data_IF_373508142289
#
_entry.id   IF_373508142289
#
_cell.length_a   1.000
_cell.length_b   1.000
_cell.length_c   1.000
_cell.angle_alpha   90.00
_cell.angle_beta   90.00
_cell.angle_gamma   90.00
#
_symmetry.space_group_name_H-M   'P 1'
#
loop_
_entity.id
_entity.type
_entity.pdbx_description
1 polymer ?
#
# COMPACT_ATOMS: atom_id res chain seq x y z
N UNK A 1 -1.19 15.99 -10.92
CA UNK A 1 -1.36 16.66 -9.91
C UNK A 1 -1.73 18.44 -10.51
N UNK A 2 -3.01 18.54 -11.10
CA UNK A 2 -3.88 19.33 -11.58
C UNK A 2 -4.25 20.67 -10.62
N UNK A 3 -2.67 21.56 -10.03
CA UNK A 3 -2.64 22.21 -9.36
C UNK A 3 -2.47 24.22 -9.92
N UNK A 4 -2.12 23.26 -11.00
CA UNK A 4 -1.48 24.68 -11.74
C UNK A 4 -2.24 24.61 -13.73
N UNK A 5 -2.03 25.63 -13.78
CA UNK A 5 -2.27 25.96 -15.50
C UNK A 5 -1.23 25.91 -16.24
N UNK A 6 -1.01 24.49 -17.01
CA UNK A 6 0.11 25.01 -18.29
C UNK A 6 -0.13 26.09 -18.56
N UNK A 7 -0.98 26.69 -19.28
CA UNK A 7 -0.94 28.33 -20.11
C UNK A 7 -0.35 29.33 -18.91
N UNK A 8 -0.19 29.22 -17.79
CA UNK A 8 0.80 30.18 -16.94
C UNK A 8 2.26 29.93 -16.99
N UNK A 9 2.90 28.67 -18.12
CA UNK A 9 3.98 28.40 -18.05
C UNK A 9 4.69 28.77 -19.21
N UNK A 10 3.88 28.87 -20.17
CA UNK A 10 3.91 29.56 -21.88
C UNK A 10 5.74 30.09 -22.00
N UNK A 11 6.65 30.08 -22.56
CA UNK A 11 7.87 31.33 -22.43
C UNK A 11 7.64 31.99 -23.08
N UNK A 12 6.84 32.18 -23.86
CA UNK A 12 6.56 33.80 -24.93
C UNK A 12 5.52 34.65 -24.12
N UNK A 13 5.49 34.29 -22.48
CA UNK A 13 4.44 34.94 -21.47
C UNK A 13 4.90 35.24 -20.25
N UNK A 14 6.58 34.50 -19.88
CA UNK A 14 7.03 34.71 -19.02
C UNK A 14 7.72 36.16 -18.90
N UNK A 15 6.67 36.91 -18.34
CA UNK A 15 7.04 38.19 -18.30
C UNK A 15 6.64 38.35 -16.57
N UNK A 16 6.38 39.35 -16.01
CA UNK A 16 6.23 39.89 -14.48
C UNK A 16 5.20 39.28 -13.56
N UNK A 17 4.30 38.19 -14.04
CA UNK A 17 3.51 38.01 -13.65
C UNK A 17 3.69 36.07 -13.25
N UNK A 18 4.52 35.17 -13.56
CA UNK A 18 4.69 34.56 -13.36
C UNK A 18 5.04 33.92 -11.76
N UNK A 19 4.41 33.04 -11.06
CA UNK A 19 4.90 32.91 -9.97
C UNK A 19 6.07 32.31 -9.73
N UNK A 20 7.29 32.93 -9.10
CA UNK A 20 8.47 32.49 -8.59
C UNK A 20 8.09 31.35 -7.64
N UNK A 21 7.69 31.02 -6.78
CA UNK A 21 7.26 29.71 -5.88
C UNK A 21 6.54 28.69 -6.88
N UNK A 22 5.81 29.21 -7.35
CA UNK A 22 5.10 27.72 -8.16
C UNK A 22 6.04 27.42 -9.43
N UNK A 23 7.10 28.22 -10.26
CA UNK A 23 7.97 28.07 -10.81
C UNK A 23 9.63 27.13 -10.10
N UNK A 24 9.89 27.80 -8.86
CA UNK A 24 10.70 26.39 -8.51
C UNK A 24 10.33 25.24 -7.87
N UNK A 25 8.90 25.16 -7.54
CA UNK A 25 7.70 23.65 -7.10
C UNK A 25 7.85 22.98 -8.48
N UNK A 26 7.38 23.70 -9.62
CA UNK A 26 7.82 23.07 -10.87
C UNK A 26 9.00 22.21 -11.37
N UNK A 27 10.21 23.40 -11.05
CA UNK A 27 11.74 22.97 -11.41
C UNK A 27 11.84 21.58 -10.42
N UNK A 28 11.91 21.77 -8.79
CA UNK A 28 11.75 20.52 -8.15
C UNK A 28 10.97 19.32 -8.52
N UNK A 29 9.89 19.09 -8.72
CA UNK A 29 8.96 18.35 -9.22
C UNK A 29 9.66 17.83 -10.52
N UNK A 30 10.06 18.48 -11.50
CA UNK A 30 10.95 17.82 -12.90
C UNK A 30 11.85 17.44 -12.84
N UNK A 31 12.83 18.06 -11.93
CA UNK A 31 14.11 17.53 -11.80
C UNK A 31 13.83 16.09 -10.66
N UNK A 32 12.83 15.53 -10.18
CA UNK A 32 12.61 14.50 -9.49
C UNK A 32 12.06 13.39 -10.63
N UNK A 33 11.60 13.98 -11.00
CA UNK A 33 10.71 13.08 -12.58
C UNK A 33 12.09 12.73 -13.45
N UNK A 34 12.99 13.39 -13.54
CA UNK A 34 14.12 13.29 -14.44
C UNK A 34 15.43 13.25 -13.98
N UNK A 35 15.46 11.40 -13.31
CA UNK A 35 16.70 11.54 -12.59
C UNK A 35 18.43 11.57 -13.44
N UNK A 36 17.88 11.09 -14.57
CA UNK A 36 18.65 10.77 -16.07
C UNK A 36 19.66 11.82 -15.87
N UNK A 37 18.76 13.58 -15.97
CA UNK A 37 19.01 14.48 -16.53
C UNK A 37 19.79 15.36 -15.32
N UNK A 38 18.70 15.16 -14.08
CA UNK A 38 18.77 16.07 -12.86
C UNK A 38 19.72 15.37 -11.74
N UNK A 39 20.68 15.75 -11.54
CA UNK A 39 21.20 15.65 -9.97
C UNK A 39 20.98 15.62 -8.56
N UNK A 40 21.08 14.64 -7.73
CA UNK A 40 21.04 14.85 -6.15
C UNK A 40 21.11 16.10 -5.90
N UNK A 41 22.07 16.21 -6.15
CA UNK A 41 22.34 17.87 -5.90
C UNK A 41 21.68 19.20 -6.73
N UNK A 42 21.71 19.16 -7.52
CA UNK A 42 20.50 20.26 -8.38
C UNK A 42 19.05 20.17 -7.63
N UNK A 43 18.40 18.61 -7.18
CA UNK A 43 17.18 18.60 -6.69
C UNK A 43 17.42 19.00 -5.79
N UNK A 44 18.20 18.49 -4.43
CA UNK A 44 18.37 19.71 -3.17
C UNK A 44 18.17 21.00 -3.37
N UNK A 45 18.76 21.71 -4.19
CA UNK A 45 19.03 22.95 -4.24
C UNK A 45 18.04 23.59 -4.63
N UNK A 46 16.74 22.86 -5.29
CA UNK A 46 15.41 23.13 -5.33
C UNK A 46 15.01 23.28 -4.61
N UNK A 47 15.07 22.24 -3.66
CA UNK A 47 14.16 22.08 -2.83
C UNK A 47 14.23 23.05 -1.78
N UNK A 48 15.86 23.70 -1.65
CA UNK A 48 16.07 24.43 -0.52
C UNK A 48 15.72 25.91 -1.07
N UNK A 49 15.95 26.36 -2.13
CA UNK A 49 15.01 27.66 -2.84
C UNK A 49 13.84 27.87 -2.33
N UNK A 50 12.83 26.38 -2.80
CA UNK A 50 11.43 26.09 -2.71
C UNK A 50 10.91 26.71 -1.21
N UNK A 51 11.65 26.05 -0.25
CA UNK A 51 11.74 26.32 0.96
C UNK A 51 11.31 27.47 1.58
N UNK A 52 12.80 28.18 1.29
CA UNK A 52 13.13 29.09 1.75
C UNK A 52 12.05 30.55 1.44
N UNK A 53 11.69 30.23 0.18
CA UNK A 53 10.35 31.07 -0.71
C UNK A 53 9.22 31.00 -0.19
N UNK A 54 8.85 29.65 0.36
CA UNK A 54 7.72 29.54 0.69
C UNK A 54 7.40 30.24 2.66
N UNK A 55 9.04 29.89 3.44
CA UNK A 55 9.14 30.34 4.53
C UNK A 55 9.11 31.80 4.61
N UNK A 56 9.48 32.69 3.81
CA UNK A 56 9.47 34.03 3.75
C UNK A 56 8.42 35.14 3.55
N UNK A 57 7.74 34.52 3.57
CA UNK A 57 5.97 34.44 3.10
C UNK A 57 6.46 35.72 1.38
N UNK A 58 7.33 35.03 0.66
CA UNK A 58 7.42 35.81 -0.66
C UNK A 58 5.75 35.78 -1.57
N UNK A 59 5.75 34.69 -2.04
CA UNK A 59 4.20 34.75 -1.83
C UNK A 59 3.05 35.56 -1.90
N UNK A 60 2.41 36.58 -2.60
CA UNK A 60 1.34 37.09 -2.19
C UNK A 60 -0.48 36.32 -2.31
N UNK A 61 0.22 35.48 -3.86
CA UNK A 61 -0.98 34.56 -3.93
C UNK A 61 -1.38 33.56 -3.01
N UNK A 62 -2.09 32.93 -2.13
CA UNK A 62 -2.27 32.34 -1.29
C UNK A 62 -2.60 30.54 -2.15
N UNK A 63 -3.16 31.30 -3.22
CA UNK A 63 -3.29 29.49 -4.53
C UNK A 63 -2.04 29.15 -4.78
N UNK A 64 -1.01 30.31 -5.49
CA UNK A 64 0.35 30.05 -5.66
C UNK A 64 0.89 28.98 -4.63
N UNK A 65 0.94 29.71 -3.23
CA UNK A 65 1.65 28.91 -2.08
C UNK A 65 1.03 27.91 -2.23
N UNK A 66 -0.26 27.52 -2.44
CA UNK A 66 -1.04 25.95 -2.22
C UNK A 66 -0.50 25.25 -2.96
N UNK A 67 -0.61 25.80 -4.25
CA UNK A 67 0.12 24.57 -5.73
C UNK A 67 1.57 24.22 -5.45
N UNK A 68 2.34 25.05 -5.07
CA UNK A 68 3.65 24.53 -4.42
C UNK A 68 3.80 23.65 -3.02
N UNK A 69 3.55 24.10 -2.51
CA UNK A 69 3.27 23.38 -1.15
C UNK A 69 2.45 22.09 -1.24
N UNK A 70 1.48 21.80 -2.57
CA UNK A 70 1.25 20.10 -3.14
C UNK A 70 2.50 19.55 -3.57
N UNK A 71 2.75 20.79 -4.46
CA UNK A 71 4.19 19.39 -5.79
C UNK A 71 5.67 19.87 -4.66
N UNK A 72 6.08 20.70 -3.77
CA UNK A 72 6.88 20.14 -2.98
C UNK A 72 6.92 18.53 -2.31
N UNK A 73 5.97 18.13 -2.04
CA UNK A 73 5.47 16.64 -1.51
C UNK A 73 6.33 15.67 -2.36
N UNK A 74 6.83 15.72 -3.50
CA UNK A 74 7.38 15.00 -4.75
C UNK A 74 8.63 14.69 -3.55
N UNK A 75 9.39 15.52 -3.50
CA UNK A 75 10.78 15.44 -2.74
C UNK A 75 10.17 14.88 -1.33
N UNK A 76 11.36 13.56 -1.02
CA UNK A 76 11.16 13.22 0.46
C UNK A 76 11.76 12.82 1.20
N UNK A 77 13.18 13.46 1.35
CA UNK A 77 14.33 13.83 2.04
C UNK A 77 14.40 13.03 3.37
N UNK A 78 13.32 13.56 4.42
CA UNK A 78 13.32 12.62 5.48
C UNK A 78 12.60 11.17 5.49
N UNK A 79 12.92 10.30 6.26
CA UNK A 79 12.10 9.09 6.43
C UNK A 79 10.69 9.38 6.88
N UNK A 80 9.74 8.33 7.42
CA UNK A 80 8.23 8.86 7.67
C UNK A 80 8.45 8.74 9.88
N UNK A 81 9.54 7.75 9.81
CA UNK A 81 9.81 7.79 11.58
C UNK A 81 10.77 9.25 11.41
N UNK A 82 11.05 9.52 10.94
CA UNK A 82 12.03 10.90 11.34
C UNK A 82 10.65 12.19 11.85
N UNK A 83 10.97 12.64 12.81
CA UNK A 83 10.48 13.84 13.07
C UNK A 83 11.04 15.32 12.41
N UNK A 84 10.22 15.21 11.23
CA UNK A 84 10.80 16.50 10.73
C UNK A 84 10.27 17.88 9.61
N UNK A 85 10.45 18.84 9.59
CA UNK A 85 9.81 19.66 9.03
C UNK A 85 9.90 19.33 7.48
N UNK A 86 10.58 18.36 6.70
CA UNK A 86 11.26 18.00 5.19
C UNK A 86 10.49 16.73 4.98
N UNK A 87 9.39 16.68 5.94
CA UNK A 87 8.47 15.45 5.47
C UNK A 87 7.48 15.54 4.47
N UNK A 88 6.65 14.79 3.66
CA UNK A 88 5.16 15.03 2.72
C UNK A 88 4.43 15.77 3.39
N UNK A 89 4.18 14.97 4.86
CA UNK A 89 3.10 14.79 5.97
C UNK A 89 3.11 16.35 6.58
N UNK A 90 4.35 17.14 6.71
CA UNK A 90 4.71 17.99 7.20
C UNK A 90 3.58 19.35 6.34
N UNK A 91 4.36 18.79 4.90
CA UNK A 91 4.38 19.61 4.00
C UNK A 91 2.40 19.75 3.66
N UNK A 92 2.40 18.70 4.09
CA UNK A 92 0.34 18.30 4.06
C UNK A 92 -0.50 18.94 4.46
N UNK A 93 -0.24 18.64 6.15
CA UNK A 93 -0.41 19.24 6.91
C UNK A 93 -0.52 21.39 6.99
N UNK A 94 0.79 22.05 6.56
CA UNK A 94 0.62 22.97 6.34
C UNK A 94 -0.30 23.31 5.28
N UNK A 95 -0.29 22.92 4.61
CA UNK A 95 -1.13 23.54 3.13
C UNK A 95 -2.40 22.69 3.33
N UNK A 96 -3.12 21.99 4.10
CA UNK A 96 -4.16 21.76 4.76
C UNK A 96 -4.66 23.24 6.14
N UNK A 97 -3.53 23.02 6.61
CA UNK A 97 -4.10 24.66 7.59
C UNK A 97 -4.13 25.93 6.45
N UNK A 98 -3.70 26.21 5.76
CA UNK A 98 -3.45 27.24 4.51
C UNK A 98 -5.01 27.31 4.25
N UNK A 99 -5.13 25.94 3.28
CA UNK A 99 -6.56 25.47 2.65
C UNK A 99 -7.60 25.86 3.07
N UNK A 100 -7.85 25.52 5.16
CA UNK A 100 -8.66 26.06 5.90
C UNK A 100 -8.92 27.38 6.36
N UNK A 101 -7.83 28.08 6.21
CA UNK A 101 -7.97 29.86 6.51
C UNK A 101 -8.77 30.13 5.70
N UNK A 102 -8.23 29.35 4.01
CA UNK A 102 -8.62 30.25 3.01
C UNK A 102 -10.36 29.42 3.06
N UNK A 103 -11.10 28.88 3.32
CA UNK A 103 -11.92 28.11 3.34
C UNK A 103 -12.68 27.24 1.98
N UNK A 104 -11.02 26.78 1.44
CA UNK A 104 -11.25 26.04 0.26
C UNK A 104 -12.24 24.54 0.54
N UNK A 105 -12.58 24.36 1.90
CA UNK A 105 -13.19 23.08 2.10
C UNK A 105 -14.84 23.78 1.71
N UNK A 106 -14.79 24.86 1.94
CA UNK A 106 -16.90 25.34 2.35
C UNK A 106 -17.08 25.54 0.54
N UNK A 107 -18.20 25.18 0.47
CA UNK A 107 -18.84 26.13 -1.01
C UNK A 107 -18.82 27.78 -0.60
N UNK A 108 -18.32 28.08 -1.49
CA UNK A 108 -17.91 29.39 -2.00
C UNK A 108 -19.28 29.99 -3.06
N UNK A 109 -20.27 30.84 -2.80
CA UNK A 109 -20.68 31.66 -3.99
C UNK A 109 -19.98 32.69 -4.81
N UNK A 110 -18.90 33.23 -3.85
CA UNK A 110 -19.13 34.33 -4.43
C UNK A 110 -16.97 34.07 -4.97
N UNK A 111 -16.76 33.11 -5.44
CA UNK A 111 -15.33 32.55 -5.42
C UNK A 111 -15.16 32.66 -7.44
N UNK A 112 -14.65 33.43 -7.89
CA UNK A 112 -14.19 33.58 -9.06
C UNK A 112 -13.41 32.30 -9.47
N UNK A 113 -13.01 31.90 -8.51
CA UNK A 113 -11.62 30.38 -8.53
C UNK A 113 -12.04 29.09 -7.93
N UNK A 114 -13.48 28.65 -8.56
CA UNK A 114 -14.03 27.77 -7.86
C UNK A 114 -13.14 26.10 -8.23
N UNK A 115 -13.01 26.10 -9.60
CA UNK A 115 -12.29 24.94 -10.16
C UNK A 115 -10.94 24.57 -9.67
N UNK A 116 -10.27 25.72 -9.54
CA UNK A 116 -8.47 25.77 -9.29
C UNK A 116 -9.03 25.44 -7.81
N UNK A 117 -9.42 25.89 -6.76
CA UNK A 117 -9.77 25.99 -5.27
C UNK A 117 -10.26 24.69 -4.79
N UNK A 118 -11.07 23.45 -5.79
CA UNK A 118 -11.88 22.49 -5.59
C UNK A 118 -10.48 21.41 -6.35
N UNK A 119 -9.96 21.59 -7.20
CA UNK A 119 -8.86 20.79 -7.45
C UNK A 119 -7.71 20.84 -6.32
N UNK A 120 -7.08 21.82 -6.15
CA UNK A 120 -6.20 22.33 -5.13
C UNK A 120 -6.60 21.53 -3.98
N UNK A 121 -8.13 21.31 -3.18
CA UNK A 121 -8.58 20.68 -2.19
C UNK A 121 -8.55 19.26 -2.24
N UNK A 122 -8.82 18.68 -3.44
CA UNK A 122 -9.24 17.45 -3.63
C UNK A 122 -7.60 16.43 -4.24
N UNK A 123 -6.96 17.33 -4.21
CA UNK A 123 -5.01 17.13 -4.47
C UNK A 123 -4.39 16.98 -2.86
N UNK A 124 -5.09 17.83 -1.98
CA UNK A 124 -4.73 17.42 -0.76
C UNK A 124 -5.09 16.25 0.06
N UNK A 125 -6.88 16.60 -0.72
CA UNK A 125 -7.06 14.99 0.16
C UNK A 125 -6.88 14.11 -0.44
N UNK A 126 -6.63 13.48 -1.40
CA UNK A 126 -6.09 12.22 -1.85
C UNK A 126 -4.47 12.31 -1.38
N UNK A 127 -3.44 12.97 -1.16
CA UNK A 127 -2.37 13.20 -0.36
C UNK A 127 -2.31 12.90 0.88
N UNK A 128 -3.68 13.42 1.61
CA UNK A 128 -3.86 12.46 3.31
C UNK A 128 -4.39 11.69 3.31
N UNK A 129 -5.01 11.05 2.28
CA UNK A 129 -5.91 9.14 2.50
C UNK A 129 -4.60 8.45 1.98
N UNK A 130 -3.43 9.30 1.23
CA UNK A 130 -2.49 7.76 0.44
C UNK A 130 -1.62 8.07 1.80
N UNK A 131 -1.15 9.31 2.66
CA UNK A 131 -0.28 9.29 3.67
C UNK A 131 -0.55 8.30 4.62
N UNK A 132 -1.92 8.58 4.93
CA UNK A 132 -2.76 7.64 5.99
C UNK A 132 -2.59 6.33 5.51
N UNK A 133 -2.73 5.89 4.81
CA UNK A 133 -2.72 4.27 4.07
C UNK A 133 -1.50 4.04 4.09
N UNK A 134 -0.53 4.56 3.78
CA UNK A 134 0.67 4.28 4.12
C UNK A 134 1.93 3.77 4.84
N UNK A 135 1.36 5.29 6.02
CA UNK A 135 2.43 5.25 7.45
C UNK A 135 1.24 4.97 8.22
N UNK A 136 0.21 4.26 8.33
CA UNK A 136 -0.76 4.28 9.63
C UNK A 136 -1.32 4.87 10.43
N UNK A 137 -1.34 6.47 9.91
CA UNK A 137 -1.42 7.62 10.67
C UNK A 137 -2.69 8.14 10.56
N UNK A 138 -3.34 8.58 11.21
CA UNK A 138 -4.54 9.46 11.04
C UNK A 138 -4.91 10.16 10.18
N UNK A 139 -5.73 10.13 9.44
CA UNK A 139 -6.35 11.70 8.46
C UNK A 139 -6.54 12.92 9.23
N UNK A 140 -5.82 13.54 8.71
CA UNK A 140 -6.08 15.27 8.92
C UNK A 140 -7.18 15.55 8.56
N UNK A 141 -7.95 15.44 7.52
CA UNK A 141 -9.65 15.67 6.51
C UNK A 141 -10.41 14.40 7.19
N UNK A 142 -11.15 15.08 7.49
CA UNK A 142 -12.71 14.32 7.90
C UNK A 142 -13.81 15.23 6.73
N UNK A 143 -14.61 14.27 6.10
CA UNK A 143 -15.58 14.27 5.32
C UNK A 143 -16.37 15.15 5.46
N UNK A 144 -16.82 14.89 7.10
CA UNK A 144 -17.94 15.93 7.92
C UNK A 144 -17.83 17.58 7.92
N UNK A 145 -16.26 17.75 7.36
CA UNK A 145 -15.84 19.22 7.64
C UNK A 145 -15.53 19.94 6.14
N UNK A 146 -15.97 19.26 5.37
CA UNK A 146 -15.94 19.70 3.68
C UNK A 146 -17.76 19.61 3.59
N UNK A 147 -18.03 20.81 2.70
CA UNK A 147 -19.04 21.10 1.73
C UNK A 147 -19.00 20.86 0.56
N UNK A 148 -17.98 20.74 0.17
CA UNK A 148 -17.68 20.72 -1.58
C UNK A 148 -17.83 19.18 -2.14
N UNK A 149 -18.65 19.51 -3.02
CA UNK A 149 -18.54 18.38 -4.41
C UNK A 149 -17.57 17.65 -4.96
N UNK A 150 -17.62 16.56 -4.71
CA UNK A 150 -16.33 15.78 -5.37
C UNK A 150 -16.13 16.80 -7.07
N UNK A 151 -14.65 16.32 -6.94
CA UNK A 151 -14.25 17.04 -8.33
C UNK A 151 -14.88 16.23 -9.70
N UNK A 152 -15.41 17.45 -10.56
CA UNK A 152 -16.42 16.98 -11.21
C UNK A 152 -14.94 17.55 -12.68
N UNK A 153 -15.73 17.35 -14.24
CA UNK A 153 -14.92 17.19 -15.76
C UNK A 153 -14.98 19.15 -15.64
N UNK A 154 -15.99 19.93 -15.63
CA UNK A 154 -16.02 21.23 -15.20
C UNK A 154 -14.93 21.63 -14.53
N UNK A 155 -14.33 21.28 -13.28
CA UNK A 155 -13.37 21.85 -12.83
C UNK A 155 -12.28 21.94 -13.97
N UNK A 156 -11.87 21.68 -14.99
CA UNK A 156 -10.86 21.57 -15.95
C UNK A 156 -10.97 22.16 -17.12
N UNK A 157 -9.69 22.34 -17.89
CA UNK A 157 -10.01 23.08 -19.04
C UNK A 157 -10.52 22.02 -20.08
N UNK A 158 -10.95 22.22 -21.20
CA UNK A 158 -11.58 20.97 -22.49
C UNK A 158 -10.29 20.57 -22.95
N UNK A 159 -9.09 20.61 -23.09
CA UNK A 159 -7.86 20.28 -23.22
C UNK A 159 -7.12 19.10 -22.35
N UNK A 160 -7.76 19.42 -21.17
CA UNK A 160 -7.19 18.32 -20.07
C UNK A 160 -8.33 17.46 -19.82
N UNK A 161 -9.03 16.92 -20.75
CA UNK A 161 -10.30 15.84 -20.40
C UNK A 161 -9.63 14.46 -20.09
N UNK A 162 -8.33 13.73 -21.24
CA UNK A 162 -7.89 12.56 -19.99
C UNK A 162 -7.33 12.41 -18.56
N UNK A 163 -6.30 13.63 -18.67
CA UNK A 163 -5.96 13.77 -17.19
C UNK A 163 -6.59 13.84 -15.96
N UNK A 164 -8.00 14.90 -16.34
CA UNK A 164 -9.41 15.30 -15.59
C UNK A 164 -9.96 14.15 -15.33
N UNK A 165 -10.08 13.40 -16.13
CA UNK A 165 -10.98 12.19 -15.92
C UNK A 165 -9.79 10.67 -14.92
N UNK A 166 -8.88 11.17 -14.94
CA UNK A 166 -7.38 10.19 -14.30
C UNK A 166 -7.53 10.75 -12.79
N UNK A 167 -7.31 12.14 -13.02
CA UNK A 167 -7.34 12.86 -11.59
C UNK A 167 -8.80 12.23 -10.70
N UNK A 168 -10.21 12.48 -10.75
CA UNK A 168 -11.04 11.82 -10.77
C UNK A 168 -11.23 10.63 -9.90
N UNK A 169 -10.94 9.94 -10.95
CA UNK A 169 -11.01 8.22 -10.63
C UNK A 169 -9.44 8.15 -9.28
N UNK A 170 -8.39 8.94 -9.25
CA UNK A 170 -7.71 8.60 -8.81
C UNK A 170 -7.93 9.05 -7.02
N UNK A 171 -8.64 10.37 -7.25
CA UNK A 171 -9.66 11.05 -6.04
C UNK A 171 -10.11 9.76 -5.31
N UNK A 172 -10.71 9.53 -6.28
CA UNK A 172 -12.29 8.05 -5.52
C UNK A 172 -11.20 6.95 -5.14
N UNK A 173 -10.10 6.34 -5.64
CA UNK A 173 -9.88 4.96 -5.07
C UNK A 173 -8.64 5.33 -3.72
N UNK A 174 -7.90 6.73 -3.88
CA UNK A 174 -7.19 7.39 -2.63
C UNK A 174 -8.34 7.43 -1.30
N UNK A 175 -9.40 7.95 -2.29
CA UNK A 175 -10.19 8.01 -0.51
C UNK A 175 -10.64 6.56 -0.10
N UNK A 176 -11.12 5.43 -1.22
CA UNK A 176 -10.93 4.47 -0.96
C UNK A 176 -10.36 3.58 0.20
N UNK A 177 -9.00 3.88 -0.14
CA UNK A 177 -7.92 3.45 0.14
C UNK A 177 -7.74 4.09 1.83
N UNK A 178 -8.07 5.12 1.86
CA UNK A 178 -7.72 6.31 3.11
C UNK A 178 -8.76 5.28 3.71
N UNK A 179 -9.99 5.51 3.89
CA UNK A 179 -10.91 5.08 4.51
C UNK A 179 -10.65 3.06 4.85
N UNK A 180 -10.62 2.75 4.08
CA UNK A 180 -10.21 1.30 4.34
C UNK A 180 -9.39 0.99 5.09
N UNK A 181 -8.02 1.40 5.18
CA UNK A 181 -6.99 1.45 5.67
C UNK A 181 -7.12 2.15 7.19
N UNK A 182 -8.08 3.03 7.46
CA UNK A 182 -8.07 3.58 8.63
C UNK A 182 -9.16 2.79 9.31
N UNK A 183 -9.83 1.80 8.72
CA UNK A 183 -11.05 0.62 9.62
C UNK A 183 -9.71 -0.01 10.01
N UNK A 184 -9.10 -0.73 9.02
CA UNK A 184 -8.25 -1.53 9.81
C UNK A 184 -7.21 -1.24 10.42
N UNK A 185 -6.78 0.35 10.94
CA UNK A 185 -5.60 0.23 11.55
C UNK A 185 -6.22 0.72 12.91
N UNK A 186 -7.41 1.00 12.95
CA UNK A 186 -8.14 1.27 14.32
C UNK A 186 -8.89 0.62 14.87
N UNK A 187 -9.61 -0.51 14.08
CA UNK A 187 -10.86 -1.84 14.43
C UNK A 187 -9.82 -3.08 14.66
N UNK A 188 -8.39 -2.93 13.50
CA UNK A 188 -7.81 -4.50 13.47
C UNK A 188 -9.02 -5.47 12.66
N UNK A 189 -10.17 -5.08 12.68
CA UNK A 189 -11.43 -5.94 11.47
C UNK A 189 -11.92 -4.91 10.97
N UNK A 190 -12.40 -5.51 9.39
CA UNK A 190 -13.48 -4.77 9.26
C UNK A 190 -14.87 -5.46 9.39
N UNK A 191 -15.80 -5.20 9.39
CA UNK A 191 -17.27 -5.50 9.71
C UNK A 191 -17.89 -5.98 8.41
N UNK A 192 -18.79 -6.86 7.93
CA UNK A 192 -19.28 -7.27 7.03
C UNK A 192 -20.06 -5.70 6.20
N UNK A 193 -20.72 -5.03 7.03
CA UNK A 193 -21.26 -3.78 6.81
C UNK A 193 -20.11 -2.91 5.95
N UNK A 194 -19.21 -2.50 6.97
CA UNK A 194 -18.04 -1.82 5.87
C UNK A 194 -17.14 -2.50 4.91
N UNK A 195 -17.19 -3.66 5.08
CA UNK A 195 -16.78 -4.57 3.75
C UNK A 195 -17.47 -4.57 2.42
N UNK A 196 -19.14 -4.47 2.46
CA UNK A 196 -20.03 -4.47 1.47
C UNK A 196 -20.02 -3.29 0.69
N UNK A 197 -19.83 -2.41 1.70
CA UNK A 197 -19.60 -0.43 1.73
C UNK A 197 -18.43 -0.21 0.93
N UNK A 198 -17.16 -0.78 0.93
CA UNK A 198 -15.72 -0.55 0.20
C UNK A 198 -15.97 -1.45 -1.52
N UNK A 199 -16.59 -2.50 -1.30
CA UNK A 199 -16.96 -3.22 -2.56
C UNK A 199 -17.60 -2.81 -3.26
N UNK A 200 -18.37 -1.86 -2.74
CA UNK A 200 -19.77 -0.99 -3.38
C UNK A 200 -18.84 -0.38 -4.19
N UNK A 201 -18.30 0.91 -3.51
CA UNK A 201 -16.92 1.85 -4.02
C UNK A 201 -16.22 1.30 -4.85
N UNK A 202 -15.40 0.31 -4.64
CA UNK A 202 -14.48 0.06 -6.02
C UNK A 202 -15.85 -0.42 -6.97
N UNK A 203 -16.58 -1.03 -7.30
CA UNK A 203 -17.66 -1.78 -8.16
C UNK A 203 -18.08 -0.41 -9.21
N UNK A 204 -18.46 0.65 -8.12
CA UNK A 204 -18.78 1.96 -8.50
C UNK A 204 -17.40 2.69 -9.67
N UNK A 205 -16.55 2.61 -8.99
CA UNK A 205 -15.17 3.39 -9.72
C UNK A 205 -14.98 2.91 -10.85
N UNK A 206 -14.86 1.05 -10.98
CA UNK A 206 -14.66 0.48 -11.62
C UNK A 206 -15.51 0.50 -12.92
N UNK A 207 -16.74 0.41 -13.07
CA UNK A 207 -18.16 0.70 -14.11
C UNK A 207 -18.11 2.14 -14.72
N UNK A 208 -17.62 2.70 -13.56
CA UNK A 208 -17.48 4.34 -14.10
C UNK A 208 -16.21 4.58 -14.70
N UNK A 209 -14.99 3.88 -14.76
CA UNK A 209 -14.41 4.00 -15.22
C UNK A 209 -14.70 4.48 -17.19
N UNK A 210 -14.03 5.89 -17.31
CA UNK A 210 -13.50 6.10 -18.83
C UNK A 210 -13.47 5.13 -19.60
N UNK A 211 -13.27 4.74 -20.73
CA UNK A 211 -12.98 3.56 -21.84
C UNK A 211 -11.29 3.71 -22.08
N UNK A 212 -10.93 4.79 -21.97
CA UNK A 212 -9.28 4.94 -21.98
C UNK A 212 -8.78 4.87 -21.20
N UNK A 213 -9.09 4.70 -19.51
CA UNK A 213 -8.72 4.72 -18.35
C UNK A 213 -9.03 3.12 -18.27
N UNK A 214 -9.56 1.90 -18.82
CA UNK A 214 -9.87 0.43 -18.78
C UNK A 214 -8.89 0.39 -19.61
N UNK A 215 -8.11 -1.20 -18.60
CA UNK A 215 -6.94 -1.90 -19.67
C UNK A 215 -7.44 -2.49 -20.52
N UNK A 216 -8.70 -3.20 -20.45
CA UNK A 216 -9.39 -3.74 -21.86
C UNK A 216 -10.26 -3.16 -22.80
N UNK A 217 -10.31 -3.35 -24.02
CA UNK A 217 -11.02 -2.86 -25.26
C UNK A 217 -12.36 -3.47 -24.83
N UNK A 218 -13.22 -2.87 -25.88
CA UNK A 218 -14.65 -3.33 -26.00
C UNK A 218 -14.90 -4.82 -26.70
N UNK A 219 -13.58 -5.54 -27.20
CA UNK A 219 -13.92 -6.77 -27.31
C UNK A 219 -13.28 -7.49 -26.62
N UNK A 220 -12.73 -6.98 -25.17
CA UNK A 220 -11.87 -8.01 -24.31
C UNK A 220 -10.80 -8.33 -24.44
N UNK A 221 -9.83 -7.42 -25.43
CA UNK A 221 -8.42 -7.79 -25.86
C UNK A 221 -7.74 -6.33 -24.71
N UNK A 222 -6.67 -7.12 -23.97
CA UNK A 222 -5.46 -5.68 -23.61
C UNK A 222 -5.07 -4.94 -24.63
N UNK A 223 -5.72 -3.63 -23.91
CA UNK A 223 -4.89 -2.11 -24.60
C UNK A 223 -3.58 -1.98 -24.36
N UNK A 224 -3.13 -1.09 -25.18
CA UNK A 224 -1.79 -0.55 -25.86
C UNK A 224 -1.52 0.30 -24.10
N UNK A 225 0.00 -0.34 -23.71
CA UNK A 225 0.42 0.37 -22.44
C UNK A 225 0.32 1.54 -22.16
N UNK A 226 -0.38 2.15 -21.39
CA UNK A 226 -0.15 3.11 -20.43
C UNK A 226 0.41 3.65 -19.50
N UNK A 227 1.37 4.41 -18.83
CA UNK A 227 1.72 4.64 -17.42
C UNK A 227 0.56 4.89 -16.65
N UNK A 228 0.03 6.37 -16.80
CA UNK A 228 -0.90 6.76 -15.85
C UNK A 228 -1.97 5.85 -15.73
N UNK A 229 -2.82 4.87 -16.64
CA UNK A 229 -3.54 3.97 -16.70
C UNK A 229 -3.15 2.73 -16.03
N UNK A 230 -1.80 2.38 -15.82
CA UNK A 230 -0.92 1.18 -15.06
C UNK A 230 -1.20 1.85 -13.36
N UNK A 231 -0.26 3.63 -13.43
CA UNK A 231 -0.77 3.81 -12.33
C UNK A 231 -1.58 3.89 -11.28
N UNK A 232 -3.03 4.24 -12.11
CA UNK A 232 -4.63 4.26 -10.82
C UNK A 232 -4.74 2.63 -11.11
N UNK A 233 -4.67 1.73 -11.94
CA UNK A 233 -5.33 0.68 -11.67
C UNK A 233 -3.86 -0.56 -10.98
N UNK A 234 -2.70 -0.20 -9.79
CA UNK A 234 -2.33 -0.20 -8.97
C UNK A 234 -3.13 -0.21 -7.85
N UNK A 235 -3.42 1.34 -7.84
CA UNK A 235 -4.14 1.75 -6.83
C UNK A 235 -5.34 1.44 -6.05
N UNK A 236 -6.02 0.82 -7.40
CA UNK A 236 -7.14 0.00 -7.32
C UNK A 236 -6.90 -1.35 -6.32
N UNK A 237 -5.83 -2.03 -7.45
CA UNK A 237 -5.73 -3.39 -6.88
C UNK A 237 -4.91 -3.38 -5.29
N UNK A 238 -4.39 -2.52 -5.34
CA UNK A 238 -3.92 -2.01 -3.40
C UNK A 238 -4.77 -2.22 -2.55
N UNK A 239 -5.93 -1.61 -3.07
CA UNK A 239 -7.41 -1.52 -2.43
C UNK A 239 -8.08 -2.53 -2.56
N UNK A 240 -8.01 -3.99 -3.05
CA UNK A 240 -8.58 -5.15 -3.23
C UNK A 240 -7.93 -6.00 -2.47
N UNK A 241 -6.26 -5.68 -2.54
CA UNK A 241 -4.88 -6.47 -1.64
C UNK A 241 -5.49 -6.24 0.11
N UNK A 242 -5.68 -5.00 0.11
CA UNK A 242 -5.75 -4.70 1.63
C UNK A 242 -7.41 -5.38 2.20
N UNK A 243 -7.86 -5.08 1.45
CA UNK A 243 -9.52 -5.44 1.95
C UNK A 243 -9.67 -6.79 1.70
N UNK A 244 -9.08 -7.60 1.14
CA UNK A 244 -9.16 -8.80 0.92
C UNK A 244 -7.36 -10.16 1.64
N UNK A 245 -7.57 -8.72 2.43
CA UNK A 245 -5.84 -9.08 3.06
C UNK A 245 -5.65 -10.66 3.77
N UNK A 246 -4.90 -11.61 3.80
CA UNK A 246 -4.75 -12.61 4.47
C UNK A 246 -4.41 -12.18 5.76
N UNK A 247 -4.99 -13.51 6.93
CA UNK A 247 -4.85 -12.70 8.65
C UNK A 247 -3.78 -13.18 9.01
N UNK A 248 -3.13 -14.25 8.22
CA UNK A 248 -1.77 -14.35 8.90
C UNK A 248 -0.73 -14.66 7.49
N UNK A 249 0.79 -14.46 7.28
CA UNK A 249 1.58 -14.47 6.25
C UNK A 249 1.66 -16.42 5.95
N UNK A 250 1.67 -17.02 7.08
CA UNK A 250 1.54 -18.54 7.60
C UNK A 250 0.51 -19.59 7.07
N UNK A 251 -0.79 -18.38 7.16
CA UNK A 251 -2.01 -19.56 7.13
C UNK A 251 -2.78 -18.95 6.15
N UNK A 252 -3.03 -19.47 4.97
CA UNK A 252 -4.12 -18.80 3.72
C UNK A 252 -5.84 -19.81 4.26
N UNK A 253 -6.57 -18.99 4.07
CA UNK A 253 -7.94 -19.44 3.91
C UNK A 253 -8.26 -18.72 2.46
N UNK A 254 -9.47 -19.38 1.61
CA UNK A 254 -9.90 -18.97 0.35
C UNK A 254 -10.62 -17.61 0.39
N UNK A 255 -10.63 -17.35 1.66
CA UNK A 255 -10.87 -15.48 1.34
C UNK A 255 -9.94 -14.62 1.17
N UNK A 256 -8.49 -15.21 1.23
CA UNK A 256 -7.64 -14.50 0.24
C UNK A 256 -7.17 -14.36 -0.67
N UNK A 257 -8.09 -15.18 -1.78
CA UNK A 257 -7.87 -15.49 -3.14
C UNK A 257 -7.99 -14.34 -3.83
N UNK A 258 -8.27 -13.26 -3.83
CA UNK A 258 -8.56 -12.05 -4.70
C UNK A 258 -7.82 -11.04 -3.56
N UNK A 259 -7.02 -11.50 -2.55
CA UNK A 259 -5.81 -10.61 -2.74
C UNK A 259 -4.43 -11.01 -3.23
N UNK A 260 -4.55 -12.19 -3.34
CA UNK A 260 -3.67 -12.78 -4.27
C UNK A 260 -3.48 -12.63 -6.00
N UNK A 261 -4.62 -12.61 -6.04
CA UNK A 261 -5.22 -12.57 -8.02
C UNK A 261 -4.61 -11.16 -7.99
N UNK A 262 -5.28 -10.20 -6.73
CA UNK A 262 -4.58 -8.73 -7.38
C UNK A 262 -3.39 -8.29 -7.12
N UNK A 263 -2.62 -9.66 -6.48
CA UNK A 263 -1.14 -9.51 -6.37
C UNK A 263 -0.89 -9.55 -7.77
N UNK A 264 -0.82 -10.59 -8.23
CA UNK A 264 -0.35 -11.13 -9.46
C UNK A 264 -0.40 -9.93 -10.70
N UNK A 265 -1.66 -9.73 -10.58
CA UNK A 265 -2.20 -8.69 -11.62
C UNK A 265 -1.45 -7.27 -11.67
N UNK A 266 -1.23 -6.99 -10.01
CA UNK A 266 -0.15 -5.95 -9.78
C UNK A 266 1.67 -6.00 -10.56
N UNK A 267 1.47 -7.24 -10.11
CA UNK A 267 2.65 -7.92 -10.53
C UNK A 267 2.86 -7.86 -11.95
N UNK A 268 1.65 -8.29 -12.76
CA UNK A 268 1.78 -8.10 -14.35
C UNK A 268 2.25 -6.50 -14.92
N UNK A 269 1.23 -5.44 -14.17
CA UNK A 269 1.35 -4.33 -14.57
C UNK A 269 2.79 -3.46 -14.19
N UNK A 270 3.70 -3.84 -13.00
CA UNK A 270 4.55 -3.62 -12.47
C UNK A 270 5.70 -4.23 -13.94
N UNK A 271 5.70 -6.04 -14.20
CA UNK A 271 6.38 -6.19 -15.44
C UNK A 271 6.54 -5.55 -16.75
N UNK A 272 5.38 -4.79 -16.82
CA UNK A 272 4.87 -3.72 -17.84
C UNK A 272 5.81 -2.76 -17.61
N UNK A 273 5.60 -2.21 -16.68
CA UNK A 273 6.06 -0.57 -16.44
C UNK A 273 8.09 -0.69 -16.87
N UNK A 274 8.20 -2.10 -15.79
CA UNK A 274 9.62 -2.44 -15.63
C UNK A 274 10.61 -2.23 -16.80
N UNK A 275 9.86 -2.69 -17.89
CA UNK A 275 10.31 -3.64 -19.60
C UNK A 275 10.04 -2.50 -20.70
N UNK A 276 9.47 -0.85 -19.58
CA UNK A 276 9.70 -0.10 -20.66
C UNK A 276 10.71 0.96 -20.16
N UNK A 277 11.27 0.89 -18.66
CA UNK A 277 12.05 1.36 -18.24
C UNK A 277 11.49 2.64 -17.06
N UNK A 278 10.11 2.87 -17.33
CA UNK A 278 8.97 3.31 -16.34
C UNK A 278 9.22 3.34 -15.12
N UNK A 279 9.73 2.65 -14.51
CA UNK A 279 9.98 2.59 -13.37
C UNK A 279 10.09 3.83 -12.13
N UNK A 280 11.54 4.57 -12.83
CA UNK A 280 11.87 5.48 -12.01
C UNK A 280 10.77 6.60 -12.24
N UNK A 281 9.83 6.73 -13.20
CA UNK A 281 9.15 8.03 -12.97
C UNK A 281 7.98 8.07 -12.02
N UNK A 282 8.07 6.96 -11.50
CA UNK A 282 7.14 6.20 -10.35
C UNK A 282 7.46 7.49 -8.82
N UNK A 283 6.34 8.03 -8.46
CA UNK A 283 6.43 8.79 -7.20
C UNK A 283 6.63 7.58 -5.80
N UNK A 284 7.09 8.04 -4.47
CA UNK A 284 7.48 7.34 -3.28
C UNK A 284 6.45 6.31 -3.31
N UNK A 285 5.10 6.45 -3.46
CA UNK A 285 3.79 5.82 -2.90
C UNK A 285 3.91 4.34 -3.58
N UNK A 286 4.66 4.34 -5.10
CA UNK A 286 4.27 2.76 -5.30
C UNK A 286 5.59 2.03 -4.47
N UNK A 287 6.54 2.61 -3.92
CA UNK A 287 7.10 1.49 -2.88
C UNK A 287 6.11 1.25 -1.83
N UNK A 288 5.50 1.38 -1.25
CA UNK A 288 4.10 0.73 -0.71
C UNK A 288 3.26 0.28 -1.75
N UNK A 289 2.79 0.57 -2.71
CA UNK A 289 2.07 -0.42 -3.22
C UNK A 289 2.37 -1.82 -3.66
N UNK A 290 3.79 -1.79 -4.16
CA UNK A 290 4.77 -3.21 -4.67
C UNK A 290 5.40 -3.99 -2.77
N UNK A 291 5.33 -2.84 -1.79
CA UNK A 291 5.11 -3.86 -0.80
C UNK A 291 3.94 -4.39 -0.27
N UNK A 292 2.74 -4.49 -0.54
CA UNK A 292 1.25 -4.22 -0.29
C UNK A 292 1.42 -5.74 -1.25
N UNK A 293 1.57 -5.65 -2.06
CA UNK A 293 1.61 -6.52 -3.10
C UNK A 293 2.12 -8.03 -2.87
N UNK A 294 3.74 -8.03 -2.50
CA UNK A 294 4.13 -8.78 -2.38
C UNK A 294 4.19 -9.95 -1.17
N UNK A 295 2.86 -9.38 -0.13
CA UNK A 295 3.11 -9.89 1.10
C UNK A 295 2.03 -11.46 1.11
N UNK A 296 0.74 -10.91 0.05
CA UNK A 296 0.06 -12.55 -0.23
C UNK A 296 0.96 -13.06 -1.30
N UNK A 297 1.53 -12.68 -2.38
CA UNK A 297 2.76 -13.77 -2.83
C UNK A 297 3.91 -14.28 -2.01
N UNK A 298 4.46 -13.79 -0.88
CA UNK A 298 5.19 -14.25 0.44
C UNK A 298 4.42 -15.42 1.01
N UNK A 299 3.24 -14.98 0.99
CA UNK A 299 2.30 -16.15 1.81
C UNK A 299 1.95 -17.43 1.22
N UNK A 300 1.48 -17.01 -0.31
CA UNK A 300 1.39 -17.67 -1.26
C UNK A 300 2.67 -18.83 -1.30
N UNK A 301 3.94 -18.69 -1.45
CA UNK A 301 5.42 -19.09 -1.76
C UNK A 301 5.44 -20.49 -1.17
N UNK A 302 4.53 -20.63 0.15
CA UNK A 302 4.51 -22.00 1.05
C UNK A 302 3.85 -22.92 0.77
N UNK A 303 2.48 -22.27 -0.64
CA UNK A 303 1.46 -23.73 -0.45
C UNK A 303 2.01 -23.94 -2.16
N UNK A 304 1.86 -25.29 -1.95
CA UNK A 304 1.73 -26.56 -3.00
C UNK A 304 0.78 -25.82 -4.13
N UNK A 305 1.46 -26.12 -5.21
CA UNK A 305 0.36 -25.50 -6.51
C UNK A 305 0.65 -24.29 -7.08
N UNK A 306 0.72 -23.20 -5.92
CA UNK A 306 0.91 -21.61 -6.59
C UNK A 306 2.29 -21.40 -6.05
N UNK A 307 3.16 -22.01 -5.27
CA UNK A 307 4.77 -21.87 -5.04
C UNK A 307 5.60 -21.01 -5.82
N UNK A 308 5.69 -21.49 -6.86
CA UNK A 308 6.59 -21.29 -7.95
C UNK A 308 5.95 -20.20 -8.74
N UNK A 309 5.21 -19.89 -9.17
CA UNK A 309 4.39 -18.28 -9.67
C UNK A 309 4.03 -17.71 -8.80
N UNK A 310 3.81 -17.96 -7.76
CA UNK A 310 4.28 -16.99 -6.34
C UNK A 310 5.84 -16.38 -5.95
N UNK A 311 6.61 -17.48 -6.00
CA UNK A 311 8.15 -16.80 -6.24
C UNK A 311 8.63 -16.03 -7.14
N UNK A 312 7.80 -16.51 -8.75
CA UNK A 312 8.46 -15.95 -9.76
C UNK A 312 7.90 -14.31 -9.93
N UNK A 313 6.71 -14.44 -9.25
CA UNK A 313 5.73 -12.81 -9.31
C UNK A 313 6.42 -12.65 -8.03
N UNK A 314 7.20 -12.70 -6.57
CA UNK A 314 7.98 -12.09 -6.07
C UNK A 314 8.96 -11.30 -6.18
N UNK A 315 9.96 -11.90 -7.33
CA UNK A 315 10.87 -12.02 -7.88
C UNK A 315 11.16 -10.88 -8.59
N UNK A 316 10.25 -10.38 -9.28
CA UNK A 316 10.02 -9.17 -10.66
C UNK A 316 9.21 -8.51 -9.40
N UNK A 317 7.88 -8.41 -8.14
CA UNK A 317 8.22 -7.15 -7.35
C UNK A 317 9.14 -7.20 -6.35
N UNK A 318 10.74 -7.69 -6.30
CA UNK A 318 11.89 -7.27 -5.70
C UNK A 318 12.62 -6.80 -6.46
N UNK A 319 12.52 -6.90 -7.48
CA UNK A 319 13.12 -6.24 -8.92
C UNK A 319 12.81 -4.87 -9.10
N UNK A 320 11.13 -5.02 -9.39
CA UNK A 320 11.08 -3.25 -9.37
C UNK A 320 11.30 -2.31 -8.07
N UNK A 321 11.04 -2.91 -7.09
CA UNK A 321 11.48 -2.53 -5.81
C UNK A 321 13.44 -2.25 -5.38
N UNK A 322 13.96 -3.03 -6.16
CA UNK A 322 15.17 -2.30 -6.33
C UNK A 322 15.62 -1.16 -7.05
N UNK A 323 14.82 -1.26 -8.52
CA UNK A 323 14.57 -0.21 -9.69
C UNK A 323 14.46 0.65 -9.05
N UNK A 324 13.27 0.81 -8.39
CA UNK A 324 12.49 2.01 -7.82
C UNK A 324 13.78 2.71 -6.54
N UNK A 325 13.92 1.68 -5.85
CA UNK A 325 15.38 1.67 -4.95
C UNK A 325 16.10 2.84 -5.51
N UNK A 326 16.61 2.95 -6.96
CA UNK A 326 17.86 3.69 -6.84
C UNK A 326 17.55 5.31 -6.76
N UNK A 327 15.97 5.90 -6.77
CA UNK A 327 15.69 6.92 -6.77
C UNK A 327 14.88 7.33 -6.09
N UNK A 328 14.33 6.36 -5.20
CA UNK A 328 13.04 6.48 -4.27
C UNK A 328 13.49 5.42 -3.37
N UNK A 329 14.14 6.20 -1.85
CA UNK A 329 14.84 5.99 -1.30
C UNK A 329 13.77 4.92 -0.04
N UNK A 330 12.37 5.16 0.01
CA UNK A 330 11.22 4.63 0.76
C UNK A 330 11.11 2.90 -0.26
N UNK A 331 11.69 2.63 -1.92
CA UNK A 331 11.48 1.57 -1.78
C UNK A 331 12.88 0.65 -2.00
N UNK A 332 13.81 1.61 -1.52
CA UNK A 332 15.21 0.21 -1.17
C UNK A 332 14.61 -0.04 0.61
N UNK A 333 13.93 0.89 0.85
CA UNK A 333 13.75 0.63 2.47
C UNK A 333 12.57 -0.77 2.41
N UNK A 334 11.97 -0.52 1.66
CA UNK A 334 10.90 -2.24 1.43
C UNK A 334 11.46 -2.97 0.71
N UNK A 335 12.53 -3.10 -0.27
CA UNK A 335 12.77 -3.84 -0.83
C UNK A 335 13.68 -4.61 0.37
N UNK A 336 14.55 -4.37 1.23
CA UNK A 336 14.97 -4.76 2.20
C UNK A 336 14.08 -6.24 2.95
N UNK A 337 12.87 -5.12 3.62
CA UNK A 337 12.27 -5.77 4.59
C UNK A 337 11.29 -6.90 4.02
N UNK A 338 10.36 -6.97 2.28
CA UNK A 338 10.35 -8.17 1.65
C UNK A 338 10.87 -8.93 2.06
N UNK A 339 12.67 -9.09 1.45
CA UNK A 339 13.85 -9.76 1.79
C UNK A 339 13.61 -10.71 2.70
N UNK A 340 13.71 -9.81 3.71
CA UNK A 340 14.00 -9.78 5.36
C UNK A 340 12.30 -10.79 5.45
N UNK A 341 11.37 -10.34 5.69
CA UNK A 341 9.95 -11.39 5.66
C UNK A 341 10.26 -12.92 4.57
N UNK A 342 11.08 -12.64 3.39
CA UNK A 342 11.12 -13.75 2.99
C UNK A 342 11.91 -15.07 3.17
N UNK A 343 12.99 -14.32 3.92
CA UNK A 343 13.79 -15.78 4.45
C UNK A 343 13.16 -16.48 5.64
N UNK A 344 12.29 -14.90 6.58
CA UNK A 344 12.05 -15.77 7.56
C UNK A 344 10.71 -16.57 7.30
N UNK A 345 9.80 -16.32 6.33
CA UNK A 345 8.94 -17.12 5.47
C UNK A 345 9.61 -18.49 4.87
N UNK A 346 10.49 -18.48 4.31
CA UNK A 346 11.04 -19.94 4.08
C UNK A 346 11.54 -20.66 5.49
N UNK A 347 12.40 -20.07 6.14
CA UNK A 347 12.63 -20.92 7.89
C UNK A 347 11.50 -21.11 8.49
N UNK A 348 10.40 -20.82 8.62
CA UNK A 348 9.53 -20.85 9.65
C UNK A 348 8.54 -22.20 9.13
N UNK A 349 8.13 -22.89 10.39
CA UNK A 349 7.56 -24.06 9.83
C UNK A 349 5.91 -23.99 9.91
N UNK A 350 5.71 -23.99 9.07
CA UNK A 350 4.09 -23.34 8.80
C UNK A 350 3.15 -24.41 9.96
N UNK A 351 2.03 -24.08 10.25
CA UNK A 351 1.31 -24.21 11.93
C UNK A 351 0.29 -25.00 10.66
N UNK A 352 0.02 -26.39 11.12
CA UNK A 352 -0.93 -27.49 10.29
C UNK A 352 -2.12 -26.84 10.01
N UNK A 353 -2.72 -25.88 10.39
CA UNK A 353 -4.04 -25.46 10.53
C UNK A 353 -4.55 -23.93 10.73
N UNK A 354 -5.09 -23.80 9.70
CA UNK A 354 -5.86 -22.16 9.58
C UNK A 354 -7.54 -22.62 10.76
N UNK A 355 -7.42 -21.33 11.55
CA UNK A 355 -8.28 -21.32 12.05
C UNK A 355 -9.61 -21.47 11.53
N UNK A 356 -11.25 -22.02 11.59
CA UNK A 356 -12.20 -21.76 11.00
C UNK A 356 -12.35 -20.53 10.57
N UNK A 357 -12.32 -20.20 9.19
CA UNK A 357 -12.38 -18.24 8.36
C UNK A 357 -13.57 -18.08 8.13
N UNK A 358 -14.93 -18.01 9.26
CA UNK A 358 -16.31 -17.68 9.40
C UNK A 358 -16.86 -16.21 8.45
N UNK A 359 -15.88 -16.42 7.49
CA UNK A 359 -15.86 -14.94 6.82
C UNK A 359 -16.31 -14.83 5.75
N UNK A 360 -16.39 -16.13 4.90
CA UNK A 360 -16.72 -16.74 3.36
C UNK A 360 -18.04 -16.62 3.45
N UNK A 361 -18.94 -15.65 3.58
CA UNK A 361 -20.59 -15.63 3.22
C UNK A 361 -20.43 -15.78 1.82
N UNK A 362 -21.14 -16.55 1.22
CA UNK A 362 -21.57 -16.60 -0.27
C UNK A 362 -21.86 -15.44 -1.21
N UNK A 363 -22.14 -14.27 0.14
CA UNK A 363 -23.03 -12.93 -0.35
C UNK A 363 -22.18 -12.02 -0.92
N UNK A 364 -20.94 -12.34 -1.25
CA UNK A 364 -19.70 -11.51 -1.88
C UNK A 364 -19.25 -12.23 -3.19
N UNK A 365 -19.13 -13.63 -3.45
CA UNK A 365 -18.78 -13.87 -4.93
C UNK A 365 -19.35 -12.99 -6.39
N UNK A 366 -20.64 -12.25 -5.99
CA UNK A 366 -20.31 -11.83 -7.20
C UNK A 366 -20.12 -10.71 -7.01
N UNK A 367 -19.84 -9.68 -6.16
CA UNK A 367 -19.40 -8.72 -6.04
C UNK A 367 -17.89 -8.68 -6.25
N UNK A 368 -17.16 -9.75 -5.77
CA UNK A 368 -15.71 -10.39 -6.51
C UNK A 368 -15.66 -10.49 -8.17
N UNK A 369 -16.59 -11.21 -8.72
CA UNK A 369 -16.58 -11.64 -9.94
C UNK A 369 -16.58 -10.17 -10.33
N UNK A 370 -17.60 -9.17 -10.31
CA UNK A 370 -17.97 -8.14 -10.91
C UNK A 370 -16.93 -7.45 -11.40
N UNK A 371 -15.92 -7.21 -10.04
CA UNK A 371 -14.62 -6.64 -10.04
C UNK A 371 -13.27 -7.15 -10.76
N UNK A 372 -12.98 -8.41 -11.20
CA UNK A 372 -12.38 -9.30 -11.70
C UNK A 372 -12.31 -9.34 -13.17
N UNK A 373 -14.19 -9.15 -13.43
CA UNK A 373 -14.34 -9.01 -15.10
C UNK A 373 -13.68 -7.57 -15.38
N UNK A 374 -13.59 -6.85 -15.38
CA UNK A 374 -13.23 -5.55 -15.32
C UNK A 374 -11.48 -5.88 -16.15
N UNK A 375 -10.71 -6.86 -15.37
CA UNK A 375 -9.40 -7.18 -15.94
C UNK A 375 -9.39 -8.76 -16.62
N UNK A 376 -10.67 -8.63 -17.43
CA UNK A 376 -10.89 -10.05 -18.30
C UNK A 376 -10.58 -11.21 -17.88
N UNK A 377 -10.92 -11.89 -18.96
CA UNK A 377 -11.62 -13.66 -18.48
C UNK A 377 -10.09 -14.38 -18.06
N UNK A 378 -8.48 -13.89 -18.03
CA UNK A 378 -7.89 -14.59 -17.78
C UNK A 378 -7.65 -14.27 -16.01
N UNK A 379 -7.75 -13.05 -15.79
CA UNK A 379 -8.21 -12.81 -13.92
C UNK A 379 -9.50 -13.17 -13.34
N UNK A 380 -10.05 -13.41 -14.40
CA UNK A 380 -11.67 -13.81 -13.66
C UNK A 380 -11.25 -15.78 -13.02
N UNK A 381 -10.50 -16.67 -14.34
CA UNK A 381 -10.33 -17.87 -13.89
C UNK A 381 -8.97 -17.82 -13.22
N UNK A 382 -7.92 -16.90 -12.81
CA UNK A 382 -6.93 -16.84 -11.86
C UNK A 382 -7.87 -17.11 -10.42
N UNK A 383 -8.65 -16.05 -10.69
CA UNK A 383 -9.42 -16.09 -9.04
C UNK A 383 -10.23 -17.40 -8.86
N UNK A 384 -10.65 -18.05 -9.52
CA UNK A 384 -11.04 -18.89 -9.54
C UNK A 384 -10.32 -20.56 -9.39
N UNK A 385 -9.09 -20.35 -10.25
CA UNK A 385 -7.92 -21.31 -10.24
C UNK A 385 -7.08 -21.40 -8.19
N UNK A 386 -7.04 -19.80 -7.74
CA UNK A 386 -6.66 -19.54 -6.27
C UNK A 386 -7.38 -19.89 -5.35
N UNK A 387 -8.54 -20.15 -5.78
CA UNK A 387 -9.82 -20.55 -4.53
C UNK A 387 -10.22 -21.80 -4.65
N UNK A 388 -9.84 -22.51 -5.82
CA UNK A 388 -9.76 -24.11 -5.96
C UNK A 388 -8.48 -24.58 -5.20
N UNK A 389 -7.58 -24.11 -5.37
CA UNK A 389 -6.29 -24.25 -5.17
C UNK A 389 -5.80 -24.27 -3.07
N UNK A 390 -6.30 -23.19 -3.00
CA UNK A 390 -6.25 -22.70 -1.13
C UNK A 390 -7.43 -23.75 -0.85
N UNK A 391 -8.85 -24.34 -1.05
CA UNK A 391 -9.97 -24.97 -0.83
C UNK A 391 -9.16 -26.75 -0.81
N UNK A 392 -8.60 -26.95 -2.10
CA UNK A 392 -7.86 -28.53 -1.94
C UNK A 392 -6.75 -28.87 -0.98
N UNK A 393 -5.62 -27.42 -0.22
CA UNK A 393 -4.96 -27.28 -0.05
C UNK A 393 -5.31 -27.17 1.75
N UNK A 394 -6.77 -26.79 2.15
CA UNK A 394 -7.13 -27.07 3.51
C UNK A 394 -7.68 -28.80 3.75
N UNK A 395 -8.70 -29.41 2.72
CA UNK A 395 -9.43 -30.54 2.55
C UNK A 395 -7.75 -31.56 3.09
N UNK A 396 -6.89 -31.27 2.22
CA UNK A 396 -5.61 -32.71 2.55
C UNK A 396 -5.37 -31.96 4.26
N UNK A 397 -5.17 -30.60 4.58
CA UNK A 397 -4.49 -30.26 6.19
C UNK A 397 -6.09 -31.03 6.89
N UNK A 398 -7.10 -31.56 6.70
CA UNK A 398 -8.02 -31.46 7.27
C UNK A 398 -8.23 -33.65 7.38
N UNK A 399 -7.98 -33.60 5.88
CA UNK A 399 -7.65 -35.32 5.85
C UNK A 399 -6.72 -35.71 6.97
N UNK A 400 -5.26 -35.06 6.85
CA UNK A 400 -3.98 -35.62 7.78
C UNK A 400 -4.02 -35.45 9.26
N UNK A 401 -5.54 -34.53 9.79
CA UNK A 401 -5.37 -34.54 11.21
C UNK A 401 -6.14 -35.15 11.37
N UNK A 402 -7.58 -35.83 10.67
CA UNK A 402 -8.46 -37.38 10.89
C UNK A 402 -7.72 -38.38 10.93
N UNK A 403 -6.47 -38.22 10.48
CA UNK A 403 -5.87 -39.85 10.10
C UNK A 403 -4.87 -39.89 11.60
N UNK A 404 -4.77 -38.65 12.29
CA UNK A 404 -3.90 -38.30 13.46
C UNK A 404 -4.63 -39.01 14.85
N UNK A 405 -5.86 -39.41 14.37
CA UNK A 405 -6.67 -39.45 15.30
C UNK A 405 -7.09 -40.63 15.55
N UNK A 406 -6.39 -42.10 15.90
CA UNK A 406 -6.38 -43.50 16.23
C UNK A 406 -7.05 -43.30 18.04
N UNK A 407 -7.32 -44.06 18.56
CA UNK A 407 -7.65 -43.78 20.06
C UNK A 407 -6.51 -45.29 21.02
N UNK A 408 -5.78 -44.58 21.29
CA UNK A 408 -4.80 -45.12 22.01
C UNK A 408 -5.38 -45.67 23.42
N UNK A 409 -6.25 -46.33 23.06
CA UNK A 409 -6.33 -47.79 24.36
C UNK A 409 -5.14 -48.74 24.49
N UNK A 410 -4.77 -48.51 26.18
CA UNK A 410 -3.56 -49.29 26.52
C UNK A 410 -2.51 -49.05 26.58
N UNK A 411 -2.34 -48.23 28.02
CA UNK A 411 -1.71 -49.50 28.95
C UNK A 411 -2.07 -48.73 30.36
N UNK A 412 -2.94 -49.00 31.21
CA UNK A 412 -2.37 -48.71 32.51
C UNK A 412 -1.98 -49.41 33.52
N UNK A 413 -1.35 -48.83 34.57
CA UNK A 413 -0.21 -48.80 35.65
C UNK A 413 1.23 -48.22 35.18
N UNK A 414 1.42 -47.75 35.94
CA UNK A 414 1.94 -47.71 37.67
C UNK A 414 2.34 -46.14 37.95
N UNK A 415 1.87 -45.69 39.27
CA UNK A 415 2.12 -45.39 40.40
C UNK A 415 1.94 -43.94 40.76
N UNK A 416 1.05 -43.39 41.55
CA UNK A 416 0.98 -42.15 42.50
C UNK A 416 2.11 -41.75 43.16
N UNK A 417 2.21 -40.38 43.54
CA UNK A 417 2.59 -39.76 44.70
C UNK A 417 3.99 -39.62 45.15
N UNK A 418 4.40 -38.21 45.01
CA UNK A 418 4.59 -37.50 46.47
C UNK A 418 5.79 -36.37 46.54
N UNK A 419 5.05 -35.46 47.01
CA UNK A 419 5.85 -34.11 47.89
C UNK A 419 6.80 -33.64 47.34
N UNK A 420 7.04 -32.16 47.10
CA UNK A 420 7.49 -31.18 47.09
C UNK A 420 8.99 -30.56 48.93
N UNK A 421 9.70 -30.15 48.94
CA UNK A 421 10.52 -28.97 48.36
C UNK A 421 11.93 -28.87 48.74
N UNK A 422 12.79 -27.98 47.83
CA UNK A 422 13.74 -27.50 48.37
C UNK A 422 15.33 -27.97 48.40
N UNK A 423 16.11 -27.40 47.53
CA UNK A 423 17.69 -26.54 48.29
C UNK A 423 18.80 -26.78 46.87
N UNK A 424 19.19 -25.40 46.83
CA UNK A 424 20.27 -24.98 45.82
C UNK A 424 21.68 -25.48 47.21
N UNK A 425 22.67 -25.74 47.17
CA UNK A 425 23.53 -24.43 45.88
C UNK A 425 24.86 -25.75 44.71
N UNK A 426 24.92 -24.39 43.85
CA UNK A 426 26.26 -24.62 42.91
C UNK A 426 27.55 -26.06 43.56
N UNK A 427 27.96 -26.51 42.67
CA UNK A 427 29.23 -26.80 41.97
C UNK A 427 29.35 -27.26 40.46
N UNK A 428 29.67 -26.13 39.65
CA UNK A 428 30.40 -27.10 38.05
C UNK A 428 31.07 -27.87 37.92
N UNK A 429 30.30 -28.49 36.91
CA UNK A 429 31.46 -29.28 35.77
C UNK A 429 30.53 -29.54 34.34
N UNK A 430 31.46 -29.09 33.27
CA UNK A 430 30.29 -29.73 32.22
C UNK A 430 30.20 -31.43 31.86
N UNK A 431 28.95 -31.69 30.83
CA UNK A 431 28.78 -32.47 30.46
C UNK A 431 27.91 -31.58 29.38
N UNK A 432 28.66 -32.21 27.73
CA UNK A 432 28.04 -31.37 26.43
C UNK A 432 26.39 -32.43 26.49
N UNK A 433 25.87 -31.86 26.21
CA UNK A 433 24.07 -32.86 25.84
C UNK A 433 23.31 -31.68 24.91
N UNK A 434 23.45 -32.60 23.34
CA UNK A 434 23.05 -32.03 22.56
C UNK A 434 21.58 -31.96 22.69
N UNK A 435 20.61 -31.19 22.97
CA UNK A 435 19.49 -30.99 22.85
C UNK A 435 18.58 -30.02 21.66
N UNK A 436 17.92 -30.49 21.41
CA UNK A 436 17.25 -30.15 19.87
C UNK A 436 16.03 -29.06 20.46
N UNK A 437 16.59 -27.88 20.44
CA UNK A 437 15.51 -26.68 20.30
C UNK A 437 15.14 -26.13 19.22
N UNK A 438 14.13 -27.01 18.29
CA UNK A 438 13.58 -26.46 17.00
C UNK A 438 12.91 -25.19 17.40
N UNK A 439 12.42 -24.55 18.70
CA UNK A 439 11.19 -23.51 18.44
C UNK A 439 11.91 -21.88 18.88
N UNK A 440 13.10 -22.30 19.57
CA UNK A 440 13.28 -20.88 19.92
C UNK A 440 14.13 -19.90 19.00
N UNK A 441 14.42 -20.82 18.00
CA UNK A 441 15.12 -20.11 16.80
C UNK A 441 14.40 -19.25 16.12
N UNK A 442 13.48 -19.55 16.17
CA UNK A 442 12.57 -19.03 15.03
C UNK A 442 12.08 -17.37 15.93
N UNK A 443 11.78 -17.03 16.83
CA UNK A 443 11.45 -16.25 17.59
C UNK A 443 12.92 -15.02 17.44
N UNK A 444 13.64 -16.07 18.68
CA UNK A 444 15.11 -15.12 18.22
C UNK A 444 15.71 -14.43 16.54
N UNK A 445 15.54 -15.10 16.09
CA UNK A 445 15.95 -15.07 14.44
C UNK A 445 15.22 -13.18 13.98
N UNK A 446 13.35 -13.93 14.27
CA UNK A 446 12.74 -12.50 13.97
C UNK A 446 13.10 -11.30 15.05
N UNK A 447 13.03 -11.83 16.17
CA UNK A 447 13.04 -10.50 17.45
C UNK A 447 14.49 -9.93 17.04
N UNK A 448 15.86 -10.22 16.91
CA UNK A 448 17.01 -9.99 16.41
C UNK A 448 17.14 -9.07 15.30
N UNK A 449 16.11 -9.24 14.09
CA UNK A 449 15.59 -8.60 12.89
C UNK A 449 14.78 -7.25 12.97
N UNK A 450 14.30 -7.21 14.84
CA UNK A 450 13.76 -5.65 14.69
C UNK A 450 14.51 -5.34 15.48
N UNK A 451 15.55 -5.98 16.17
CA UNK A 451 16.21 -4.96 17.29
C UNK A 451 17.15 -4.22 16.45
N UNK A 452 17.38 -4.81 15.14
CA UNK A 452 18.46 -4.13 14.38
C UNK A 452 17.60 -2.73 13.88
N UNK A 453 17.56 -1.51 14.32
CA UNK A 453 16.39 -0.55 13.83
C UNK A 453 16.71 0.34 12.64
N UNK A 454 17.80 -0.80 11.86
CA UNK A 454 18.08 -0.01 10.13
C UNK A 454 17.60 -1.02 9.53
N UNK A 455 16.85 -1.93 9.98
CA UNK A 455 16.28 -2.95 8.60
C UNK A 455 14.50 -3.23 8.49
N UNK A 456 14.00 -2.60 9.33
CA UNK A 456 12.95 -2.61 9.23
C UNK A 456 12.13 -1.01 10.15
N UNK A 457 10.78 -0.50 9.00
CA UNK A 457 10.31 0.64 9.47
C UNK A 457 9.52 0.11 10.63
N UNK A 458 9.61 -0.32 11.77
CA UNK A 458 9.01 -0.62 13.20
C UNK A 458 7.72 0.10 13.05
N UNK A 459 7.58 1.43 12.01
CA UNK A 459 6.55 2.18 12.26
C UNK A 459 5.59 2.13 10.80
N UNK A 460 5.84 0.88 9.93
CA UNK A 460 5.30 -0.05 8.84
C UNK A 460 3.50 -0.75 9.81
N UNK A 461 2.42 -0.13 10.13
CA UNK A 461 1.32 -0.70 11.19
C UNK A 461 1.38 -2.18 9.84
N UNK A 462 0.85 -1.82 8.63
CA UNK A 462 0.74 -3.15 8.18
C UNK A 462 1.55 -4.25 7.71
N UNK A 463 2.60 -4.05 8.55
CA UNK A 463 4.19 -5.31 8.91
C UNK A 463 3.39 -5.49 9.98
N UNK A 464 3.38 -4.92 11.28
CA UNK A 464 2.75 -4.99 12.41
C UNK A 464 1.63 -6.20 12.88
N UNK A 465 0.69 -5.21 11.82
CA UNK A 465 -0.58 -5.82 12.24
C UNK A 465 -0.79 -7.22 11.63
N UNK A 466 0.33 -7.42 10.97
CA UNK A 466 0.11 -9.20 10.01
C UNK A 466 1.01 -10.22 10.99
N UNK A 467 2.13 -9.76 11.34
CA UNK A 467 2.98 -9.99 12.36
C UNK A 467 2.59 -10.20 13.98
N UNK A 468 1.55 -9.45 14.48
CA UNK A 468 0.67 -9.79 15.76
C UNK A 468 -0.22 -10.77 15.52
N UNK A 469 -0.78 -11.77 14.33
CA UNK A 469 -1.11 -12.24 14.00
C UNK A 469 -0.19 -13.65 14.26
N UNK A 470 0.90 -13.84 14.43
CA UNK A 470 1.74 -15.02 14.53
C UNK A 470 1.01 -15.58 15.70
N UNK A 471 0.93 -17.14 15.94
CA UNK A 471 0.50 -17.84 17.40
C UNK A 471 1.37 -17.67 18.49
N UNK A 472 0.55 -17.37 19.87
CA UNK A 472 1.42 -17.28 20.92
C UNK A 472 1.94 -17.82 20.87
N UNK A 473 3.23 -18.02 21.73
CA UNK A 473 3.93 -19.02 22.41
C UNK A 473 3.34 -19.38 23.76
N UNK A 474 2.91 -20.71 23.43
CA UNK A 474 2.81 -21.09 24.29
C UNK A 474 4.26 -20.80 25.56
N UNK A 475 4.37 -20.41 26.63
CA UNK A 475 4.57 -19.84 27.67
C UNK A 475 5.08 -21.38 28.58
N UNK A 476 6.58 -22.00 28.36
CA UNK A 476 6.72 -23.18 29.32
C UNK A 476 7.73 -22.24 30.38
#
# INVERSE_FOLDING_TARGET
>A
MPVIELADFDVAVMGDGSSLVVLQAVMLAGAIMRPEICSKVTVKQYYQRLKALIQSGYEQNPLNTLSALCLIQWYTPAAPKDVSTDSPRFWNTYAIGLAHQLGLHRLSKQANDTSIRRRIYFTLCARDCLTSAAHGRPKLLHPADCDLPPVALDDFSASDEDPARLFIAYSEVTSILGDLCQIVTRNGRITNHEHVAIVRRLQELLHGLPPHLSLLGATGSAKSYKLNTSQLHVAILTALVVLYRPRSVFTLSESASPSITAAFLTFRLFQAIQLRADTKYLGSAFAWYLLVAAIPLLSSAGVPGIANEATFALDGLESSLATLGEVRPAAANNFKSVRAIRHAVANATRPSRAGPDTRTRAADEAGMASIFAHYGQEASQLLKDMTSILHSSSDRQDYIASDTTQPQQAVESVMTAAMEPRSQPSVSNGFESQSTSGSDGLHNAISALFNDETLIDANSWMLRDWMDLMPPTVEE
#
